data_IF_679203343565
#
_entry.id   IF_679203343565
#
_cell.length_a   1.000
_cell.length_b   1.000
_cell.length_c   1.000
_cell.angle_alpha   90.00
_cell.angle_beta   90.00
_cell.angle_gamma   90.00
#
_symmetry.space_group_name_H-M   'P 1'
#
loop_
_entity.id
_entity.type
_entity.pdbx_description
1 polymer ?
#
# COMPACT_ATOMS: atom_id res chain seq x y z
N UNK A 1 -29.86 -5.78 -4.16
CA UNK A 1 -28.80 -6.27 -4.51
C UNK A 1 -27.67 -6.61 -3.74
N UNK A 2 -27.06 -7.34 -4.02
CA UNK A 2 -25.61 -8.49 -3.37
C UNK A 2 -24.77 -7.70 -3.34
N UNK A 3 -24.34 -7.57 -2.04
CA UNK A 3 -23.09 -6.43 -1.83
C UNK A 3 -21.34 -7.03 -2.02
N UNK A 4 -21.72 -8.41 -2.65
CA UNK A 4 -20.61 -8.97 -3.27
C UNK A 4 -20.52 -8.74 -4.79
N UNK A 5 -21.79 -8.53 -5.45
CA UNK A 5 -21.78 -8.56 -6.86
C UNK A 5 -21.12 -6.59 -6.99
N UNK A 6 -21.80 -6.19 -6.52
CA UNK A 6 -21.14 -4.56 -6.27
C UNK A 6 -19.41 -4.23 -5.78
N UNK A 7 -18.91 -4.93 -5.08
CA UNK A 7 -17.57 -4.78 -4.75
C UNK A 7 -17.38 -5.99 -6.02
N UNK A 8 -17.46 -6.85 -6.83
CA UNK A 8 -16.68 -7.47 -7.98
C UNK A 8 -16.57 -6.19 -8.94
N UNK A 9 -17.70 -5.41 -9.46
CA UNK A 9 -17.91 -4.88 -10.48
C UNK A 9 -16.93 -2.77 -10.19
N UNK A 10 -16.59 -3.09 -8.45
CA UNK A 10 -16.15 -1.98 -8.26
C UNK A 10 -14.37 -2.71 -8.31
N UNK A 11 -13.80 -3.44 -8.39
CA UNK A 11 -12.65 -3.97 -8.46
C UNK A 11 -12.83 -4.05 -10.15
N UNK A 12 -13.49 -4.80 -10.73
CA UNK A 12 -13.50 -4.60 -11.81
C UNK A 12 -13.07 -3.16 -12.72
N UNK A 13 -13.57 -2.18 -11.62
CA UNK A 13 -13.18 -0.91 -12.37
C UNK A 13 -12.09 -0.27 -12.28
N UNK A 14 -11.33 -0.93 -11.42
CA UNK A 14 -9.78 -0.41 -11.68
C UNK A 14 -9.16 -0.83 -13.13
N UNK A 15 -9.33 0.07 -13.55
CA UNK A 15 -9.09 -0.31 -15.40
C UNK A 15 -7.15 -0.70 -15.23
N UNK A 16 -7.22 -1.71 -15.75
CA UNK A 16 -6.00 -2.18 -16.15
C UNK A 16 -5.09 -1.15 -16.99
N UNK A 17 -5.00 0.00 -16.83
CA UNK A 17 -4.22 0.75 -17.79
C UNK A 17 -2.68 1.24 -16.86
N UNK A 18 -2.85 0.36 -15.56
CA UNK A 18 -1.57 1.34 -14.99
C UNK A 18 -0.07 0.61 -15.44
N UNK A 19 0.71 0.90 -14.72
CA UNK A 19 2.35 0.41 -15.51
C UNK A 19 2.25 -0.90 -15.13
N UNK A 20 1.67 -1.44 -13.71
CA UNK A 20 2.00 -2.70 -13.49
C UNK A 20 0.71 -3.71 -14.62
N UNK A 21 -0.01 -2.76 -15.43
CA UNK A 21 -0.61 -3.90 -16.52
C UNK A 21 0.41 -4.19 -17.86
N UNK A 22 1.17 -3.60 -18.18
CA UNK A 22 2.23 -3.59 -18.72
C UNK A 22 2.86 -5.24 -18.40
N UNK A 23 3.35 -6.36 -19.84
CA UNK A 23 3.42 -7.44 -19.25
C UNK A 23 5.01 -7.11 -18.87
N UNK A 24 5.86 -8.31 -18.50
CA UNK A 24 7.60 -8.28 -18.42
C UNK A 24 8.11 -7.93 -19.75
N UNK A 25 7.20 -7.95 -20.76
CA UNK A 25 8.40 -7.62 -22.36
C UNK A 25 9.37 -6.05 -22.20
N UNK A 26 8.75 -5.12 -21.43
CA UNK A 26 8.79 -4.01 -21.60
C UNK A 26 9.44 -4.10 -20.15
N UNK A 27 10.74 -4.17 -19.97
CA UNK A 27 11.71 -4.06 -19.31
C UNK A 27 11.86 -2.11 -18.01
N UNK A 28 11.67 -1.44 -18.56
CA UNK A 28 11.22 0.14 -18.24
C UNK A 28 10.51 0.87 -19.25
N UNK A 29 9.43 1.33 -19.15
CA UNK A 29 8.55 2.25 -19.89
C UNK A 29 9.25 3.44 -18.56
N UNK A 30 10.20 4.64 -19.35
CA UNK A 30 10.48 5.99 -18.65
C UNK A 30 8.72 6.70 -19.21
N UNK A 31 8.19 6.27 -19.52
CA UNK A 31 6.72 7.19 -20.46
C UNK A 31 5.51 6.75 -19.32
N UNK A 32 5.40 7.29 -18.52
CA UNK A 32 4.09 7.36 -17.72
C UNK A 32 2.83 7.49 -18.84
N UNK A 33 1.40 6.89 -18.45
CA UNK A 33 0.12 7.05 -19.99
C UNK A 33 0.31 8.63 -19.32
N UNK A 34 -0.43 9.18 -20.65
CA UNK A 34 -1.15 10.50 -20.54
C UNK A 34 -2.77 10.78 -19.48
N UNK A 35 -2.31 9.48 -19.08
CA UNK A 35 -3.84 9.86 -18.20
C UNK A 35 -3.21 9.96 -16.65
N UNK A 36 -4.27 9.81 -15.33
CA UNK A 36 -3.54 10.28 -14.25
C UNK A 36 -2.83 9.04 -13.42
N UNK A 37 -2.13 9.53 -12.78
CA UNK A 37 -1.17 8.94 -12.20
C UNK A 37 -1.63 7.73 -10.87
N UNK A 38 -2.07 7.23 -11.08
CA UNK A 38 -2.17 5.86 -10.45
C UNK A 38 -1.19 5.28 -9.00
N UNK A 39 -1.61 6.40 -7.94
CA UNK A 39 -0.72 6.50 -6.61
C UNK A 39 -1.29 5.34 -5.63
N UNK A 40 -0.85 3.81 -5.57
CA UNK A 40 -1.40 3.23 -4.85
C UNK A 40 -0.49 2.83 -3.11
N UNK A 41 -0.81 3.53 -2.21
CA UNK A 41 -0.96 3.61 -0.48
C UNK A 41 -0.92 2.61 0.12
N UNK A 42 -0.08 1.69 0.36
CA UNK A 42 0.12 0.83 1.07
C UNK A 42 0.33 1.31 2.55
N UNK A 43 -0.44 1.15 3.58
CA UNK A 43 -0.84 1.08 4.87
C UNK A 43 -0.10 0.14 6.10
N UNK A 44 0.74 0.17 6.77
CA UNK A 44 1.23 -1.13 7.35
C UNK A 44 0.90 -1.03 9.06
N UNK A 45 0.68 -1.46 10.46
CA UNK A 45 0.53 -1.52 11.83
C UNK A 45 1.75 -0.62 12.04
N UNK A 46 1.76 0.55 12.23
CA UNK A 46 2.84 1.41 13.10
C UNK A 46 2.05 2.78 13.01
N UNK A 47 2.04 3.40 14.37
CA UNK A 47 1.35 4.74 15.14
C UNK A 47 1.39 6.09 14.13
N UNK A 48 2.20 5.93 13.13
CA UNK A 48 2.27 6.78 11.63
C UNK A 48 0.94 6.51 11.27
N UNK A 49 0.12 4.88 11.52
CA UNK A 49 -0.67 5.50 9.98
C UNK A 49 -1.85 5.93 10.29
N UNK A 50 -1.94 6.75 11.35
CA UNK A 50 -2.84 7.89 11.80
C UNK A 50 -2.76 9.01 10.62
N UNK A 51 -1.55 9.30 10.03
CA UNK A 51 -1.46 10.40 9.11
C UNK A 51 -1.73 9.55 8.23
N UNK A 52 -1.82 8.25 7.74
CA UNK A 52 -2.56 7.87 6.16
C UNK A 52 -3.46 9.15 5.69
N UNK A 53 -4.41 9.26 6.05
CA UNK A 53 -5.62 9.85 6.03
C UNK A 53 -5.19 11.45 5.16
N UNK A 54 -4.44 12.03 5.91
CA UNK A 54 -3.53 13.26 5.70
C UNK A 54 -2.61 13.38 4.09
N UNK A 55 -2.20 12.11 3.85
CA UNK A 55 -1.20 11.28 2.38
C UNK A 55 -2.37 11.67 1.63
N UNK A 56 -3.31 10.77 1.74
CA UNK A 56 -4.76 10.65 0.45
C UNK A 56 -5.10 12.20 0.52
N UNK A 57 -5.32 12.87 1.16
CA UNK A 57 -6.01 14.27 1.01
C UNK A 57 -5.13 15.16 0.38
N UNK A 58 -3.52 15.45 0.33
CA UNK A 58 -2.85 16.28 -0.47
C UNK A 58 -2.52 15.95 -1.13
N UNK A 59 -2.62 14.50 -1.74
CA UNK A 59 -2.37 14.37 -2.94
C UNK A 59 -3.62 14.53 -3.85
N UNK A 60 -4.67 14.30 -3.46
CA UNK A 60 -6.16 14.69 -4.09
C UNK A 60 -5.90 16.13 -4.54
N UNK A 61 -5.44 17.07 -3.60
CA UNK A 61 -5.30 18.33 -4.03
C UNK A 61 -4.46 18.62 -5.66
N UNK A 62 -3.75 17.59 -5.81
CA UNK A 62 -3.04 17.98 -7.27
C UNK A 62 -3.85 17.24 -7.93
N UNK A 63 -3.48 17.61 -9.45
CA UNK A 63 -4.24 17.64 -10.55
C UNK A 63 -3.97 16.56 -11.22
N UNK A 64 -4.76 15.57 -11.82
CA UNK A 64 -3.81 14.13 -12.86
C UNK A 64 -3.17 13.20 -11.61
N UNK A 65 -4.11 12.86 -10.16
CA UNK A 65 -3.58 11.53 -9.37
C UNK A 65 -4.87 11.38 -9.15
N UNK A 66 -4.80 9.79 -9.02
CA UNK A 66 -5.69 9.19 -7.89
C UNK A 66 -5.05 8.43 -7.30
N UNK A 67 -6.03 8.26 -6.40
CA UNK A 67 -5.19 7.55 -5.11
C UNK A 67 -6.11 6.40 -4.96
N UNK A 68 -5.69 4.84 -4.16
CA UNK A 68 -6.60 4.04 -4.17
C UNK A 68 -5.43 3.09 -2.68
N UNK A 69 -5.84 2.96 -1.55
CA UNK A 69 -5.37 3.31 -0.24
C UNK A 69 -5.12 1.22 -0.08
N UNK A 70 -4.28 0.57 0.42
CA UNK A 70 -4.43 -1.02 1.12
C UNK A 70 -4.12 -0.80 2.42
N UNK A 71 -4.40 -1.34 3.50
CA UNK A 71 -4.14 -1.24 4.55
C UNK A 71 -4.41 -2.85 5.57
N UNK A 72 -3.14 -2.84 6.09
CA UNK A 72 -3.52 -4.28 7.13
C UNK A 72 -3.90 -3.67 8.17
N UNK A 73 -4.84 -5.52 9.15
CA UNK A 73 -5.34 -5.39 9.61
C UNK A 73 -4.85 -4.43 11.11
N UNK A 74 -3.68 -4.31 10.91
CA UNK A 74 -2.84 -3.84 11.80
C UNK A 74 -3.27 -1.98 12.06
N UNK A 75 -2.55 -2.27 10.51
CA UNK A 75 -3.11 -0.54 10.09
C UNK A 75 -4.62 -0.09 10.62
N UNK A 76 -5.11 -0.65 10.71
CA UNK A 76 -6.88 -0.49 10.21
C UNK A 76 -7.51 0.23 12.39
N UNK A 77 -6.23 -0.15 13.25
CA UNK A 77 -6.14 0.09 14.57
C UNK A 77 -6.41 1.77 14.93
N UNK A 78 -5.43 2.28 13.98
CA UNK A 78 -4.66 3.84 13.61
C UNK A 78 -5.77 4.87 12.98
N UNK A 79 -6.36 4.19 12.25
CA UNK A 79 -7.61 5.30 11.18
C UNK A 79 -8.74 4.72 10.79
N UNK A 80 -9.83 5.77 10.90
CA UNK A 80 -10.86 5.02 10.24
C UNK A 80 -10.71 4.60 8.85
N UNK A 81 -11.15 3.54 8.25
CA UNK A 81 -11.37 3.25 6.41
C UNK A 81 -12.51 4.24 6.19
N UNK A 82 -13.54 4.64 6.69
CA UNK A 82 -14.69 4.82 6.16
C UNK A 82 -14.75 6.16 6.27
N UNK A 83 -14.03 6.79 7.08
CA UNK A 83 -13.96 8.10 6.94
C UNK A 83 -12.94 8.66 5.23
N UNK A 84 -12.04 7.88 4.95
CA UNK A 84 -11.78 8.21 3.53
C UNK A 84 -12.34 7.82 2.42
N UNK A 85 -13.55 6.59 2.69
CA UNK A 85 -13.98 6.53 1.91
C UNK A 85 -15.25 7.41 1.35
N UNK A 86 -15.65 8.04 2.47
CA UNK A 86 -16.61 9.42 2.75
C UNK A 86 -16.15 10.28 2.09
N UNK A 87 -15.35 10.84 2.51
CA UNK A 87 -14.28 12.00 2.13
C UNK A 87 -14.54 12.32 0.62
N UNK A 88 -14.46 11.12 -0.22
CA UNK A 88 -14.11 11.50 -1.57
C UNK A 88 -14.84 10.69 -2.24
N UNK A 89 -16.26 10.30 -1.53
CA UNK A 89 -17.40 10.04 -2.81
C UNK A 89 -17.22 8.78 -3.36
N UNK A 90 -16.50 7.78 -2.54
CA UNK A 90 -16.01 6.23 -3.46
C UNK A 90 -14.84 6.60 -4.31
N UNK A 91 -14.25 7.75 -4.72
CA UNK A 91 -13.14 7.99 -6.02
C UNK A 91 -12.17 7.01 -5.03
N UNK A 92 -11.73 7.51 -3.82
CA UNK A 92 -10.77 6.26 -3.12
C UNK A 92 -11.38 4.89 -2.22
N UNK A 93 -10.69 4.33 -2.19
CA UNK A 93 -11.33 3.05 -1.82
C UNK A 93 -9.87 2.64 -0.44
N UNK A 94 -10.81 1.87 0.29
CA UNK A 94 -9.02 1.28 1.61
C UNK A 94 -9.56 -0.05 1.11
N UNK A 95 -8.82 -0.68 0.75
CA UNK A 95 -8.46 -2.61 0.39
C UNK A 95 -7.85 -3.00 1.54
N UNK A 96 -8.97 -3.51 2.47
CA UNK A 96 -8.31 -5.27 3.37
C UNK A 96 -8.19 -6.09 2.55
N UNK A 97 -7.70 -7.59 3.07
CA UNK A 97 -8.18 -8.75 2.33
C UNK A 97 -9.46 -9.09 2.93
N UNK A 98 -10.49 -8.70 3.63
CA UNK A 98 -11.84 -9.09 3.65
C UNK A 98 -12.14 -8.81 2.46
N UNK A 99 -11.76 -7.86 1.73
CA UNK A 99 -12.12 -7.56 0.26
C UNK A 99 -11.39 -8.03 -0.97
N UNK A 100 -10.53 -8.77 -0.52
CA UNK A 100 -9.96 -9.79 -1.60
C UNK A 100 -10.79 -11.66 -1.89
N UNK A 101 -11.19 -11.86 -0.67
CA UNK A 101 -11.87 -12.90 -0.63
C UNK A 101 -12.98 -12.61 -0.64
N UNK A 102 -14.01 -11.49 -0.52
CA UNK A 102 -15.07 -11.12 -0.87
C UNK A 102 -15.68 -11.38 -2.30
N UNK A 103 -14.66 -10.73 -2.70
CA UNK A 103 -14.58 -10.51 -4.21
C UNK A 103 -14.25 -11.71 -5.18
N UNK A 104 -14.09 -13.21 -4.47
CA UNK A 104 -13.05 -13.77 -5.93
C UNK A 104 -14.29 -14.90 -4.88
N UNK A 105 -14.90 -15.74 -5.85
CA UNK A 105 -15.61 -16.84 -5.73
C UNK A 105 -15.50 -17.84 -6.56
N UNK A 106 -15.07 -17.92 -7.97
CA UNK A 106 -14.90 -18.60 -8.47
C UNK A 106 -13.96 -18.63 -9.46
N UNK A 107 -13.09 -19.42 -10.17
CA UNK A 107 -12.17 -19.66 -11.37
C UNK A 107 -12.33 -18.43 -12.78
N UNK A 108 -11.78 -16.94 -12.34
CA UNK A 108 -12.05 -16.04 -13.76
C UNK A 108 -12.79 -15.02 -13.03
N UNK A 109 -13.09 -14.96 -11.68
CA UNK A 109 -13.28 -13.81 -10.84
C UNK A 109 -11.94 -12.63 -11.35
N UNK A 110 -11.84 -11.55 -10.72
CA UNK A 110 -11.11 -10.63 -10.94
C UNK A 110 -10.26 -11.05 -9.36
N UNK A 111 -8.95 -11.14 -9.50
CA UNK A 111 -8.40 -11.09 -8.48
C UNK A 111 -7.96 -9.79 -7.75
N UNK A 112 -8.21 -8.92 -7.12
CA UNK A 112 -7.90 -7.33 -6.13
C UNK A 112 -6.61 -7.84 -6.49
N UNK A 113 -5.34 -8.06 -5.62
CA UNK A 113 -4.19 -8.17 -5.58
C UNK A 113 -3.22 -7.96 -7.51
N UNK A 114 -3.99 -8.52 -8.24
CA UNK A 114 -3.30 -8.62 -9.30
C UNK A 114 -3.69 -7.49 -10.29
N UNK A 115 -5.55 -6.77 -9.97
CA UNK A 115 -5.72 -6.09 -10.51
C UNK A 115 -5.37 -4.77 -9.85
N UNK A 116 -4.93 -4.55 -8.13
CA UNK A 116 -4.65 -3.19 -7.61
C UNK A 116 -2.88 -3.19 -8.46
N UNK A 117 -2.17 -4.29 -8.77
CA UNK A 117 -0.96 -4.39 -9.47
C UNK A 117 -0.97 -3.97 -10.88
N UNK A 118 -1.86 -4.51 -11.62
CA UNK A 118 -2.32 -3.54 -13.37
C UNK A 118 -2.88 -1.96 -13.43
N UNK A 119 -3.27 -1.74 -11.48
CA UNK A 119 -3.85 -0.57 -11.51
C UNK A 119 -2.58 0.89 -11.35
N UNK A 120 -1.62 0.23 -10.70
CA UNK A 120 -0.88 0.99 -10.15
C UNK A 120 0.38 1.51 -10.79
N UNK A 121 0.87 2.51 -11.06
CA UNK A 121 1.94 3.28 -11.42
C UNK A 121 2.96 3.70 -10.57
N UNK A 122 2.81 4.03 -9.25
CA UNK A 122 3.48 4.29 -8.31
C UNK A 122 3.25 3.74 -7.31
N UNK A 123 4.12 2.99 -5.99
CA UNK A 123 3.64 2.57 -4.76
C UNK A 123 4.55 3.03 -3.86
N UNK A 124 3.66 3.48 -2.64
CA UNK A 124 3.82 4.09 -1.16
C UNK A 124 3.74 3.56 -0.04
N UNK A 125 4.70 2.75 0.76
CA UNK A 125 4.55 1.63 1.28
C UNK A 125 5.29 2.71 2.72
N UNK A 126 3.41 3.47 3.80
CA UNK A 126 3.81 4.64 4.12
C UNK A 126 2.48 4.60 5.17
N UNK A 127 3.19 4.14 6.49
CA UNK A 127 4.17 3.65 6.95
C UNK A 127 4.42 2.41 6.95
N UNK A 128 5.67 1.64 6.33
CA UNK A 128 6.20 0.30 6.63
C UNK A 128 6.97 -0.17 8.08
N UNK A 129 6.35 -0.75 8.59
CA UNK A 129 6.64 -1.28 10.05
C UNK A 129 7.40 -2.44 9.53
N UNK A 130 8.10 -2.86 10.78
CA UNK A 130 8.99 -3.88 10.90
C UNK A 130 8.70 -5.46 10.29
N UNK A 131 7.51 -5.44 10.60
CA UNK A 131 6.88 -6.59 10.16
C UNK A 131 6.51 -6.76 8.34
N UNK A 132 6.33 -5.52 8.05
CA UNK A 132 5.93 -5.83 6.95
C UNK A 132 6.98 -5.54 5.78
N UNK A 133 7.89 -4.97 6.91
CA UNK A 133 9.66 -5.02 6.28
C UNK A 133 9.99 -6.78 6.28
N UNK A 134 10.20 -7.26 7.24
CA UNK A 134 10.32 -8.45 7.29
C UNK A 134 9.87 -9.88 6.24
N UNK A 135 8.55 -9.38 6.10
CA UNK A 135 7.78 -10.23 5.32
C UNK A 135 8.13 -9.98 3.76
N UNK A 136 8.21 -8.90 3.46
CA UNK A 136 9.01 -8.25 1.99
C UNK A 136 10.20 -9.11 1.79
N UNK A 137 11.00 -8.88 2.76
CA UNK A 137 12.51 -9.59 2.47
C UNK A 137 12.81 -11.04 2.46
N UNK A 138 11.94 -11.50 3.36
CA UNK A 138 11.57 -13.07 3.57
C UNK A 138 10.72 -13.84 2.38
N UNK A 139 9.70 -12.53 1.21
CA UNK A 139 8.71 -13.62 0.64
C UNK A 139 7.54 -13.87 1.23
N UNK A 140 7.54 -13.87 2.04
CA UNK A 140 6.20 -13.54 2.89
C UNK A 140 5.30 -13.12 2.45
N UNK A 141 4.04 -13.77 1.70
CA UNK A 141 2.93 -13.51 1.27
C UNK A 141 1.62 -14.08 2.11
N UNK A 142 1.30 -13.21 3.66
CA UNK A 142 0.53 -14.14 4.04
C UNK A 142 -0.95 -13.32 4.88
N UNK A 143 -0.65 -12.16 4.62
CA UNK A 143 -1.86 -11.21 5.44
C UNK A 143 -2.75 -10.89 4.51
N UNK A 144 -3.64 -10.18 4.69
CA UNK A 144 -4.98 -10.40 5.60
C UNK A 144 -5.93 -11.00 6.32
N UNK A 145 -6.12 -11.19 7.50
CA UNK A 145 -7.33 -12.27 7.87
C UNK A 145 -8.27 -11.97 8.40
N UNK A 146 -9.82 -11.76 8.52
CA UNK A 146 -10.20 -12.20 9.48
C UNK A 146 -11.46 -13.00 8.46
N UNK A 147 -11.69 -14.83 8.82
CA UNK A 147 -12.70 -15.00 8.79
C UNK A 147 -13.14 -15.85 10.26
N UNK A 148 -14.17 -15.57 10.77
CA UNK A 148 -14.75 -15.68 12.19
C UNK A 148 -16.41 -15.89 11.35
N UNK A 149 -16.89 -17.09 11.31
CA UNK A 149 -17.42 -18.36 12.44
C UNK A 149 -18.72 -18.81 11.32
N UNK A 150 -18.28 -20.56 11.32
CA UNK A 150 -19.03 -21.56 11.84
C UNK A 150 -18.97 -22.87 11.62
N UNK A 151 -18.69 -23.36 12.24
CA UNK A 151 -18.72 -25.25 12.28
C UNK A 151 -19.24 -25.67 11.31
N UNK A 152 -19.42 -27.33 11.46
CA UNK A 152 -17.96 -28.67 11.66
C UNK A 152 -18.07 -29.27 10.41
N UNK A 153 -17.27 -29.84 9.96
CA UNK A 153 -16.82 -31.42 10.07
C UNK A 153 -16.00 -31.79 8.96
N UNK A 154 -14.47 -32.55 9.31
CA UNK A 154 -14.16 -33.94 8.71
C UNK A 154 -13.45 -32.96 7.21
N UNK A 155 -12.62 -32.46 7.44
CA UNK A 155 -11.23 -31.71 6.22
C UNK A 155 -10.38 -31.05 6.81
N UNK A 156 -9.13 -31.17 6.69
CA UNK A 156 -8.19 -30.17 7.43
C UNK A 156 -7.35 -30.16 5.85
N UNK A 157 -6.85 -28.70 5.63
CA UNK A 157 -6.58 -28.48 4.67
C UNK A 157 -5.69 -27.35 5.68
N UNK A 158 -4.42 -27.70 6.34
CA UNK A 158 -3.55 -27.02 6.75
C UNK A 158 -2.85 -26.36 5.26
N UNK A 159 -3.11 -25.41 4.83
CA UNK A 159 -1.99 -24.39 3.93
C UNK A 159 -3.05 -23.88 3.53
N UNK A 160 -3.54 -22.50 4.85
CA UNK A 160 -4.13 -21.30 3.95
C UNK A 160 -2.91 -20.63 3.24
N UNK A 161 -2.89 -19.97 2.33
CA UNK A 161 -1.96 -19.11 1.61
C UNK A 161 -2.95 -18.04 1.64
N UNK A 162 -2.42 -17.02 2.36
CA UNK A 162 -3.52 -15.68 2.49
C UNK A 162 -2.83 -14.26 1.80
N UNK A 163 -3.34 -13.07 1.28
CA UNK A 163 -2.64 -12.58 0.35
C UNK A 163 -3.39 -11.37 0.34
N UNK A 164 -2.40 -10.34 0.50
CA UNK A 164 -2.48 -8.85 0.04
C UNK A 164 -1.98 -8.10 0.76
N UNK A 165 -0.21 -7.62 0.33
CA UNK A 165 0.27 -6.09 0.98
C UNK A 165 1.87 -6.70 0.24
N UNK A 166 2.60 -7.79 1.04
CA UNK A 166 3.55 -8.51 0.44
C UNK A 166 3.37 -8.93 -0.98
N UNK A 167 2.32 -9.87 -1.18
CA UNK A 167 1.80 -10.78 -2.33
C UNK A 167 1.85 -9.35 -3.58
N UNK A 168 1.26 -8.59 -3.11
CA UNK A 168 1.12 -7.22 -4.40
C UNK A 168 2.17 -7.16 -4.42
N UNK A 169 2.79 -6.73 -3.78
CA UNK A 169 4.53 -6.28 -3.87
C UNK A 169 5.32 -7.63 -4.17
N UNK A 170 5.16 -8.76 -4.44
CA UNK A 170 5.62 -9.68 -4.94
C UNK A 170 5.52 -9.77 -5.74
N UNK A 171 4.30 -9.76 -6.55
CA UNK A 171 3.57 -9.62 -8.03
C UNK A 171 4.03 -8.60 -8.58
N UNK A 172 4.33 -7.49 -7.99
CA UNK A 172 4.82 -6.30 -9.26
C UNK A 172 5.89 -6.58 -9.44
N UNK A 173 5.73 -5.31 -11.17
CA UNK A 173 6.66 -5.68 -11.88
C UNK A 173 7.93 -5.12 -11.39
N UNK A 174 9.56 -5.24 -11.93
CA UNK A 174 10.12 -4.73 -10.70
C UNK A 174 10.27 -3.31 -11.94
N UNK A 175 9.60 -2.60 -12.40
CA UNK A 175 9.96 -1.42 -13.22
C UNK A 175 8.78 -0.56 -12.49
N UNK A 176 8.20 -1.04 -11.71
CA UNK A 176 6.76 -0.33 -10.95
C UNK A 176 7.56 0.37 -9.92
N UNK A 177 8.11 1.66 -9.04
CA UNK A 177 8.66 1.98 -8.49
C UNK A 177 8.07 2.25 -7.24
N UNK A 178 8.31 1.13 -6.33
CA UNK A 178 8.37 1.45 -5.04
C UNK A 178 9.37 2.00 -3.75
N UNK A 179 8.35 3.04 -3.14
CA UNK A 179 8.70 3.96 -2.06
C UNK A 179 8.40 3.03 -0.94
N UNK A 180 9.57 2.68 0.20
CA UNK A 180 8.90 2.63 1.52
C UNK A 180 9.54 3.88 2.50
N UNK A 181 8.73 3.98 3.57
CA UNK A 181 9.19 4.90 4.46
C UNK A 181 8.92 4.12 5.99
N UNK A 182 9.65 3.66 6.18
CA UNK A 182 10.36 3.17 7.52
C UNK A 182 9.68 3.65 8.85
N UNK A 183 9.22 3.12 10.02
CA UNK A 183 8.26 3.59 10.85
C UNK A 183 8.20 2.55 11.99
N UNK A 184 9.27 2.91 13.13
CA UNK A 184 8.93 1.63 14.39
C UNK A 184 9.30 2.50 15.29
N UNK A 185 9.93 1.86 16.42
CA UNK A 185 10.03 2.30 17.28
C UNK A 185 12.02 2.08 17.27
N UNK A 186 12.72 3.25 17.80
CA UNK A 186 13.86 3.35 18.02
C UNK A 186 15.10 1.94 18.05
N UNK A 187 14.55 1.35 19.31
CA UNK A 187 15.67 -0.25 19.03
C UNK A 187 14.86 -1.16 18.41
N UNK A 188 13.70 -1.13 17.64
CA UNK A 188 13.42 -2.03 16.53
C UNK A 188 14.27 -1.46 15.08
N UNK A 189 14.02 0.01 14.85
CA UNK A 189 15.14 0.06 14.27
C UNK A 189 16.86 -0.27 13.91
N UNK A 190 17.12 0.22 15.28
CA UNK A 190 18.75 0.14 15.47
C UNK A 190 18.73 -1.51 15.89
N UNK A 191 17.83 -2.82 15.17
CA UNK A 191 18.16 -3.98 14.65
C UNK A 191 19.09 -4.68 14.42
N UNK A 192 19.97 -5.23 14.70
CA UNK A 192 20.94 -5.82 13.05
C UNK A 192 19.97 -6.59 12.11
N UNK A 193 18.38 -7.06 12.25
CA UNK A 193 17.74 -7.54 11.13
C UNK A 193 17.54 -6.22 10.12
N UNK A 194 17.16 -5.14 10.81
CA UNK A 194 16.13 -3.86 10.67
C UNK A 194 16.96 -3.36 8.81
N UNK A 195 18.78 -3.02 9.56
CA UNK A 195 19.64 -2.85 8.80
C UNK A 195 19.88 -3.81 7.42
N UNK A 196 19.64 -4.84 8.00
CA UNK A 196 20.22 -5.94 6.71
C UNK A 196 18.94 -6.28 5.75
N UNK A 197 17.82 -6.26 6.08
CA UNK A 197 16.07 -5.75 5.68
C UNK A 197 16.18 -4.81 4.36
N UNK A 198 16.51 -3.68 5.66
CA UNK A 198 16.85 -2.38 4.55
C UNK A 198 17.20 -2.51 3.50
N UNK A 199 18.77 -3.14 3.47
CA UNK A 199 19.79 -3.22 2.37
C UNK A 199 19.40 -4.31 1.54
N UNK A 200 18.88 -5.49 1.62
CA UNK A 200 17.91 -6.48 0.34
C UNK A 200 17.44 -5.22 0.04
N UNK A 201 15.89 -4.92 0.27
CA UNK A 201 14.98 -4.17 -0.45
C UNK A 201 15.91 -3.06 -0.95
N UNK A 202 16.68 -2.59 -0.80
CA UNK A 202 17.41 -1.29 -1.45
C UNK A 202 18.21 -2.18 -3.19
N UNK A 203 18.78 -3.26 -2.57
CA UNK A 203 20.18 -3.71 -3.26
C UNK A 203 19.65 -4.62 -3.81
N UNK A 204 18.71 -5.70 -3.84
CA UNK A 204 18.10 -6.33 -4.49
C UNK A 204 16.42 -6.15 -5.61
N UNK A 205 15.87 -6.07 -4.47
CA UNK A 205 14.54 -5.46 -4.92
C UNK A 205 14.54 -3.67 -5.33
N UNK A 206 15.45 -3.35 -5.72
CA UNK A 206 15.82 -1.32 -6.16
C UNK A 206 14.93 -1.10 -5.49
N UNK A 207 13.96 -0.97 -4.16
CA UNK A 207 13.06 -0.30 -3.75
C UNK A 207 13.67 0.92 -3.34
N UNK A 208 13.05 2.20 -3.18
CA UNK A 208 13.38 3.55 -2.46
C UNK A 208 13.44 3.91 -1.33
N UNK A 209 14.25 3.62 -0.43
CA UNK A 209 13.58 3.74 0.94
C UNK A 209 14.55 5.11 1.30
N UNK A 210 13.20 5.96 2.13
CA UNK A 210 13.14 6.97 2.92
C UNK A 210 12.70 7.29 4.23
N UNK A 211 14.07 8.16 4.78
CA UNK A 211 13.96 7.88 6.16
C UNK A 211 14.74 6.79 6.88
N UNK A 212 13.96 6.50 8.20
CA UNK A 212 13.62 6.92 9.21
C UNK A 212 13.93 8.54 9.73
N UNK A 213 13.14 9.20 10.19
CA UNK A 213 13.85 10.82 10.92
C UNK A 213 13.88 10.87 11.70
N UNK A 214 14.69 11.38 12.78
CA UNK A 214 14.90 11.39 14.45
C UNK A 214 13.69 12.81 14.85
N UNK A 215 13.13 11.87 16.09
CA UNK A 215 12.08 12.73 17.10
C UNK A 215 12.31 12.74 18.35
N UNK A 216 12.41 14.15 18.91
CA UNK A 216 12.48 14.07 20.24
C UNK A 216 11.44 13.06 20.93
N UNK A 217 11.77 12.23 21.89
CA UNK A 217 10.99 11.77 22.57
C UNK A 217 10.95 11.97 24.24
N UNK A 218 9.62 11.44 24.72
CA UNK A 218 9.06 12.33 25.89
C UNK A 218 10.40 12.15 27.06
N UNK A 219 11.47 11.21 26.71
CA UNK A 219 12.01 11.13 27.44
C UNK A 219 13.65 12.25 27.27
N UNK A 220 13.47 13.07 25.98
CA UNK A 220 14.34 14.34 26.15
C UNK A 220 15.53 13.52 24.97
N UNK A 221 15.73 12.07 24.74
CA UNK A 221 16.34 11.27 24.00
C UNK A 221 16.13 11.90 22.65
N UNK A 222 16.96 11.80 21.53
CA UNK A 222 16.56 12.09 19.92
C UNK A 222 16.49 10.01 19.70
N UNK A 223 15.19 10.07 19.23
CA UNK A 223 14.77 8.69 18.70
C UNK A 223 14.63 8.52 17.57
N UNK A 224 16.19 7.61 16.54
CA UNK A 224 15.41 7.31 14.97
C UNK A 224 15.10 6.47 15.22
N UNK A 225 13.89 6.60 14.27
CA UNK A 225 12.46 5.49 13.49
C UNK A 225 11.27 6.18 13.42
N UNK A 226 10.86 7.40 13.59
CA UNK A 226 9.77 8.45 13.16
C UNK A 226 9.55 7.97 11.73
N UNK A 227 8.77 7.70 10.95
CA UNK A 227 7.96 8.00 9.73
C UNK A 227 8.20 9.51 9.41
N UNK A 228 8.93 9.70 7.78
CA UNK A 228 8.99 10.76 6.63
C UNK A 228 8.28 11.38 7.32
N UNK A 229 7.78 13.04 7.27
CA UNK A 229 6.74 13.86 7.13
C UNK A 229 5.84 13.87 6.34
N UNK A 230 4.93 13.50 6.17
CA UNK A 230 3.41 13.06 5.77
C UNK A 230 3.71 13.93 4.33
N UNK A 231 3.88 14.92 4.51
CA UNK A 231 4.13 16.10 4.08
C UNK A 231 5.56 16.44 2.98
N UNK A 232 6.52 15.54 3.30
CA UNK A 232 7.85 15.18 2.51
C UNK A 232 6.81 14.12 1.74
N UNK A 233 6.86 13.19 1.89
CA UNK A 233 5.92 11.90 1.50
C UNK A 233 5.33 12.58 0.55
N UNK A 234 4.42 13.69 0.36
CA UNK A 234 3.65 13.65 -0.87
C UNK A 234 4.64 14.97 -1.23
N UNK A 235 5.01 15.59 -1.18
CA UNK A 235 6.03 16.18 -1.63
C UNK A 235 7.23 15.76 -2.95
N UNK A 236 7.45 14.53 -2.33
CA UNK A 236 8.69 13.67 -3.24
C UNK A 236 7.86 13.53 -4.10
N UNK A 237 6.68 12.74 -4.35
CA UNK A 237 5.45 12.33 -5.41
C UNK A 237 5.01 13.50 -6.32
N UNK A 238 5.12 14.70 -5.91
CA UNK A 238 4.72 15.76 -6.33
C UNK A 238 5.61 16.23 -7.20
N UNK A 239 7.14 16.16 -7.02
CA UNK A 239 8.44 16.78 -7.86
C UNK A 239 8.80 15.73 -8.50
N UNK A 240 8.38 14.22 -8.47
CA UNK A 240 9.45 13.45 -9.27
C UNK A 240 8.03 12.54 -10.10
N UNK A 241 7.17 13.52 -10.18
CA UNK A 241 6.00 13.17 -11.43
C UNK A 241 5.35 14.53 -11.97
N UNK A 242 5.73 15.66 -11.24
CA UNK A 242 5.70 17.00 -11.89
C UNK A 242 4.31 17.38 -12.01
N UNK A 243 3.55 16.85 -10.74
CA UNK A 243 2.01 17.46 -10.19
C UNK A 243 1.97 18.58 -10.32
N UNK A 244 0.39 19.36 -10.16
CA UNK A 244 0.40 20.69 -10.34
C UNK A 244 -0.83 20.63 -9.06
N UNK A 245 -0.47 21.79 -8.78
CA UNK A 245 -2.01 21.81 -7.54
C UNK A 245 -3.13 21.83 -8.05
N UNK A 246 -4.30 21.37 -7.76
CA UNK A 246 -5.69 22.26 -8.39
C UNK A 246 -6.08 23.49 -8.19
N UNK A 247 -6.23 24.29 -9.10
CA UNK A 247 -6.35 25.94 -8.81
C UNK A 247 -7.91 25.48 -8.47
N UNK A 248 -8.19 26.18 -7.02
CA UNK A 248 -9.21 25.77 -5.90
C UNK A 248 -9.85 26.66 -7.14
N UNK A 249 -11.43 26.09 -7.43
CA UNK A 249 -12.37 27.05 -8.06
C UNK A 249 -12.64 28.13 -7.25
N UNK A 250 -12.61 29.16 -7.90
CA UNK A 250 -12.78 30.62 -6.79
C UNK A 250 -14.47 30.54 -7.24
#
# INVERSE_FOLDING_TARGET
MDATEDLRQTIARLLPNGLGAKGDEERNPVVFPARNLHVLLAVSGSVASIKAPLIVRELLKHDKVDVQVVATKSATHFFDATEIEKAYSGRVRVWTDADEWAGWNQIGDPVLHIELRRWADVVLVAPCSANTLAKITSGICDNILVRHELYPSLFTPNLTCSVAQTSFLRALPTFVPVHLFPAMNTHMYSHPLTAKQLKMVQEELGYKVHGPIGKKLACGDIGIGAMTEWSDIVQLVVNEYGLKRREEAS
#
